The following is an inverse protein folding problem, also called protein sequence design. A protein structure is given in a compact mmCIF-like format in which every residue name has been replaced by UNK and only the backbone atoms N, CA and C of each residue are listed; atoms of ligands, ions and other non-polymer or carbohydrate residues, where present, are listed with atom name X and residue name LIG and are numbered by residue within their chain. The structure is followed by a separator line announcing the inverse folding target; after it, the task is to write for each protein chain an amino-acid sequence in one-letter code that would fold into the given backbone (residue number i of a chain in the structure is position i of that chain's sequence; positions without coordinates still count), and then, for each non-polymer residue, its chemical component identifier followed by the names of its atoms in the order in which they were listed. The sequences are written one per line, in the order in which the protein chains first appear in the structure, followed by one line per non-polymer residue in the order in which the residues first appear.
data_IF_841270457926
#
_entry.id   IF_841270457926
#
_cell.length_a   1.000
_cell.length_b   1.000
_cell.length_c   1.000
_cell.angle_alpha   90.00
_cell.angle_beta   90.00
_cell.angle_gamma   90.00
#
_symmetry.space_group_name_H-M   'P 1'
#
loop_
_entity.id
_entity.type
_entity.pdbx_description
1 polymer ?
#
# COMPACT_ATOMS: atom_id res chain seq x y z
N UNK A 1 5.28 -84.92 -17.95
CA UNK A 1 3.97 -84.48 -17.89
C UNK A 1 4.06 -82.88 -17.10
N UNK A 2 4.56 -81.83 -17.76
CA UNK A 2 4.14 -80.87 -18.54
C UNK A 2 3.28 -80.03 -17.21
N UNK A 3 3.56 -78.97 -17.33
CA UNK A 3 3.51 -77.16 -17.01
C UNK A 3 1.77 -77.27 -15.83
N UNK A 4 2.22 -76.76 -14.63
CA UNK A 4 1.89 -75.71 -13.89
C UNK A 4 2.23 -74.92 -12.87
N UNK A 5 2.88 -73.77 -13.25
CA UNK A 5 3.25 -73.29 -11.78
C UNK A 5 3.33 -71.66 -12.38
N UNK A 6 1.89 -71.18 -12.40
CA UNK A 6 0.85 -69.39 -12.24
C UNK A 6 1.59 -69.06 -11.50
N UNK A 7 2.54 -68.05 -11.12
CA UNK A 7 2.00 -66.59 -11.48
C UNK A 7 1.46 -65.74 -10.37
N UNK A 8 2.48 -65.85 -9.92
CA UNK A 8 2.12 -65.07 -8.49
C UNK A 8 3.62 -64.37 -7.98
N UNK A 9 4.47 -63.44 -8.90
CA UNK A 9 5.25 -62.88 -8.31
C UNK A 9 5.76 -61.59 -9.29
N UNK A 10 4.08 -60.17 -9.38
CA UNK A 10 4.53 -59.18 -9.71
C UNK A 10 3.67 -58.22 -9.43
N UNK A 11 3.30 -58.02 -8.32
CA UNK A 11 2.10 -57.64 -8.00
C UNK A 11 2.32 -56.54 -6.78
N UNK A 12 3.59 -55.75 -6.49
CA UNK A 12 3.87 -55.34 -5.32
C UNK A 12 4.97 -53.86 -6.40
N UNK A 13 5.03 -53.30 -7.23
CA UNK A 13 5.74 -51.87 -7.72
C UNK A 13 4.68 -50.99 -7.98
N UNK A 14 3.32 -51.52 -6.79
CA UNK A 14 3.02 -50.04 -6.88
C UNK A 14 3.59 -49.05 -5.81
N UNK A 15 4.80 -48.26 -6.67
CA UNK A 15 5.50 -47.01 -6.46
C UNK A 15 4.40 -46.32 -5.99
N UNK A 16 4.19 -45.43 -5.45
CA UNK A 16 3.44 -44.90 -4.34
C UNK A 16 4.24 -43.49 -4.78
N UNK A 17 3.77 -42.86 -6.09
CA UNK A 17 4.33 -41.75 -6.36
C UNK A 17 3.51 -40.89 -5.87
N UNK A 18 3.51 -40.75 -4.39
CA UNK A 18 2.59 -39.53 -4.48
C UNK A 18 3.58 -38.02 -5.45
N UNK A 19 2.86 -38.13 -6.29
CA UNK A 19 2.85 -36.79 -6.36
C UNK A 19 2.53 -35.59 -5.67
N UNK A 20 3.95 -34.97 -5.16
CA UNK A 20 3.53 -33.95 -4.24
C UNK A 20 2.52 -33.12 -4.30
N UNK A 21 1.47 -32.82 -3.83
CA UNK A 21 0.65 -31.57 -4.25
C UNK A 21 1.45 -30.17 -4.56
N UNK A 22 1.06 -29.73 -5.85
CA UNK A 22 1.92 -28.31 -5.90
C UNK A 22 1.94 -27.41 -4.86
N UNK A 23 3.08 -26.85 -4.82
CA UNK A 23 3.19 -26.10 -3.46
C UNK A 23 2.54 -24.68 -3.69
N UNK A 24 1.51 -24.89 -3.16
CA UNK A 24 0.24 -23.44 -2.94
C UNK A 24 1.39 -22.19 -2.99
N UNK A 25 0.86 -21.37 -4.03
CA UNK A 25 1.10 -19.84 -3.74
C UNK A 25 0.75 -19.26 -2.67
N UNK A 26 1.31 -18.50 -2.24
CA UNK A 26 0.91 -17.23 -1.13
C UNK A 26 1.16 -15.96 -1.37
N UNK A 27 0.17 -15.08 -1.04
CA UNK A 27 0.96 -13.32 -1.32
C UNK A 27 0.16 -12.68 -0.22
N UNK A 28 0.67 -11.73 0.41
CA UNK A 28 -0.01 -10.65 1.60
C UNK A 28 -0.37 -9.58 0.98
N UNK A 29 -0.87 -8.81 0.96
CA UNK A 29 -1.60 -7.81 0.51
C UNK A 29 -1.68 -6.57 1.64
N UNK A 30 -1.61 -5.50 2.25
CA UNK A 30 -2.01 -4.75 2.94
C UNK A 30 -1.94 -2.95 2.32
N UNK A 31 -2.55 -2.16 3.31
CA UNK A 31 -2.63 -0.88 2.99
C UNK A 31 -2.84 -0.24 4.54
N UNK A 32 -2.65 1.09 4.77
CA UNK A 32 -2.15 2.06 5.28
C UNK A 32 -2.46 2.76 5.32
N UNK A 33 -3.32 3.68 5.77
CA UNK A 33 -3.67 5.06 5.41
C UNK A 33 -3.76 6.13 6.73
N UNK A 34 -3.06 7.13 6.57
CA UNK A 34 -2.79 7.92 7.90
C UNK A 34 -3.80 9.00 7.52
N UNK A 35 -4.94 9.98 8.09
CA UNK A 35 -5.08 11.46 7.74
C UNK A 35 -4.79 11.88 9.11
N UNK A 36 -3.56 12.96 8.47
CA UNK A 36 -3.07 14.15 9.26
C UNK A 36 -4.53 15.04 10.12
N UNK A 37 -5.45 15.60 8.99
CA UNK A 37 -6.55 16.68 9.91
C UNK A 37 -7.29 15.65 11.21
N UNK A 38 -7.16 14.41 10.73
CA UNK A 38 -8.24 13.50 12.06
C UNK A 38 -7.58 13.03 12.37
N UNK A 39 -5.63 12.64 13.07
CA UNK A 39 -5.57 12.05 13.76
C UNK A 39 -5.70 10.65 13.20
N UNK A 40 -6.07 10.07 12.31
CA UNK A 40 -6.83 9.09 12.47
C UNK A 40 -5.45 8.15 11.02
N UNK A 41 -5.77 6.47 11.92
CA UNK A 41 -5.03 5.56 11.03
C UNK A 41 -5.83 4.55 10.67
N UNK A 42 -6.15 4.24 9.31
CA UNK A 42 -6.90 3.06 8.98
C UNK A 42 -5.54 2.04 7.99
N UNK A 43 -6.32 0.17 8.68
CA UNK A 43 -5.01 -0.73 8.14
C UNK A 43 -6.09 -1.85 7.27
N UNK A 44 -5.48 -2.06 6.53
CA UNK A 44 -6.41 -3.22 6.13
C UNK A 44 -5.29 -4.51 5.81
N UNK A 45 -5.35 -5.54 5.77
CA UNK A 45 -4.34 -6.50 5.19
C UNK A 45 -5.11 -7.91 4.77
N UNK A 46 -5.08 -8.76 3.77
CA UNK A 46 -5.81 -9.72 3.11
C UNK A 46 -4.27 -10.76 3.34
N UNK A 47 -4.37 -12.39 3.64
CA UNK A 47 -3.54 -13.44 2.93
C UNK A 47 -4.19 -13.66 2.13
N UNK A 48 -3.64 -14.57 0.96
CA UNK A 48 -4.40 -15.35 -0.60
C UNK A 48 -3.46 -16.53 -0.26
N UNK A 49 -4.29 -17.74 -0.83
CA UNK A 49 -3.29 -18.88 -1.16
C UNK A 49 -4.06 -19.73 -2.48
N UNK A 50 -3.41 -20.14 -3.49
CA UNK A 50 -3.88 -20.86 -4.15
C UNK A 50 -2.58 -21.50 -5.55
N UNK A 51 -3.09 -22.24 -6.53
CA UNK A 51 -2.26 -22.52 -7.51
C UNK A 51 -2.10 -21.68 -8.50
N UNK A 52 -3.16 -21.02 -9.40
CA UNK A 52 -3.47 -20.65 -10.07
C UNK A 52 -4.27 -18.92 -9.79
N UNK A 53 -5.20 -19.36 -9.12
CA UNK A 53 -6.09 -18.14 -8.59
C UNK A 53 -6.12 -18.19 -7.23
N UNK A 54 -5.47 -16.90 -6.47
CA UNK A 54 -5.07 -16.70 -4.99
C UNK A 54 -6.57 -16.50 -4.39
N UNK A 55 -7.18 -17.23 -3.52
CA UNK A 55 -8.24 -16.72 -2.98
C UNK A 55 -7.70 -16.73 -1.58
N UNK A 56 -8.41 -15.23 -0.55
CA UNK A 56 -8.20 -15.07 0.57
C UNK A 56 -8.53 -16.12 1.54
N UNK A 57 -7.82 -16.12 2.69
CA UNK A 57 -7.53 -17.60 3.42
C UNK A 57 -7.43 -16.38 5.18
N UNK A 58 -7.85 -17.14 6.16
CA UNK A 58 -7.28 -17.08 7.26
C UNK A 58 -6.05 -17.42 7.48
N UNK A 59 -4.62 -17.08 7.82
CA UNK A 59 -3.45 -17.49 8.18
C UNK A 59 -3.68 -18.13 9.55
N UNK A 60 -2.57 -19.20 9.71
CA UNK A 60 -2.50 -19.38 11.35
C UNK A 60 -2.60 -18.72 12.57
N UNK A 61 -3.22 -18.17 13.06
CA UNK A 61 -3.02 -17.63 14.30
C UNK A 61 -4.00 -15.70 13.26
N UNK A 62 -3.85 -14.74 14.07
CA UNK A 62 -4.44 -13.46 14.07
C UNK A 62 -2.89 -12.49 12.57
N UNK A 63 -3.92 -11.93 12.25
CA UNK A 63 -3.22 -10.79 11.45
C UNK A 63 -2.83 -9.43 12.39
N UNK A 64 -1.38 -9.15 12.83
CA UNK A 64 -1.65 -8.42 13.71
C UNK A 64 -0.57 -6.74 13.19
N UNK A 65 -0.74 -5.74 13.39
CA UNK A 65 -0.44 -4.37 13.11
C UNK A 65 0.28 -3.37 14.26
N UNK A 66 1.37 -3.16 14.41
CA UNK A 66 2.11 -3.20 15.10
C UNK A 66 1.72 -3.73 16.87
N UNK A 67 2.23 -5.06 16.91
CA UNK A 67 2.04 -5.94 17.71
C UNK A 67 0.72 -5.96 18.38
N UNK A 68 -0.28 -5.14 17.57
CA UNK A 68 -1.86 -5.27 18.03
C UNK A 68 -3.36 -6.11 17.13
N UNK A 69 -4.06 -7.07 17.35
CA UNK A 69 -4.35 -7.81 16.77
C UNK A 69 -5.61 -7.24 15.77
N UNK A 70 -5.82 -7.59 14.67
CA UNK A 70 -6.39 -6.77 13.53
C UNK A 70 -7.78 -7.38 13.88
N UNK A 71 -8.88 -6.79 13.72
CA UNK A 71 -10.16 -7.32 13.31
C UNK A 71 -10.55 -8.07 12.03
N UNK A 72 -10.59 -9.66 12.04
CA UNK A 72 -11.03 -10.22 11.00
C UNK A 72 -12.51 -9.65 10.13
N UNK A 73 -13.08 -9.22 9.02
CA UNK A 73 -14.11 -9.19 8.15
C UNK A 73 -13.80 -10.55 7.29
N UNK A 74 -15.39 -10.70 7.09
CA UNK A 74 -15.65 -11.97 6.51
C UNK A 74 -16.81 -11.89 4.98
N UNK A 75 -16.98 -10.49 5.34
CA UNK A 75 -17.84 -10.55 3.84
C UNK A 75 -17.75 -9.05 3.63
N UNK A 76 -17.42 -8.62 2.50
CA UNK A 76 -18.08 -10.00 1.18
C UNK A 76 -16.75 -10.51 1.18
N UNK A 77 -15.42 -10.85 1.76
CA UNK A 77 -14.17 -11.54 1.54
C UNK A 77 -13.44 -11.35 2.31
N UNK A 78 -12.06 -12.34 2.88
CA UNK A 78 -11.71 -12.46 4.14
C UNK A 78 -10.58 -10.97 4.33
N UNK A 79 -10.79 -10.03 5.26
CA UNK A 79 -9.94 -9.35 5.41
C UNK A 79 -9.72 -8.61 6.51
N UNK A 80 -8.48 -8.57 7.17
CA UNK A 80 -8.18 -8.17 8.66
C UNK A 80 -8.45 -6.34 8.27
N UNK A 81 -9.34 -5.42 9.69
CA UNK A 81 -9.34 -4.39 9.63
C UNK A 81 -8.56 -3.74 11.25
N UNK A 82 -7.61 -2.81 11.35
CA UNK A 82 -7.82 -1.81 12.37
C UNK A 82 -7.78 -0.53 12.08
N UNK A 83 -8.30 0.02 12.40
CA UNK A 83 -8.85 1.53 12.67
C UNK A 83 -8.51 2.10 14.41
N UNK A 84 -7.72 3.49 14.37
CA UNK A 84 -7.22 3.76 15.29
C UNK A 84 -6.77 5.13 15.28
N UNK A 85 -7.35 6.02 16.29
CA UNK A 85 -6.83 7.23 16.57
C UNK A 85 -5.36 7.46 16.98
N UNK A 86 -4.65 8.58 16.55
CA UNK A 86 -3.12 8.63 17.09
C UNK A 86 -2.43 9.12 15.88
N UNK A 87 -0.99 9.22 16.42
CA UNK A 87 0.25 9.75 15.54
C UNK A 87 0.47 9.17 14.82
N UNK A 88 0.77 9.67 13.29
CA UNK A 88 1.63 8.70 12.27
C UNK A 88 3.00 8.31 12.94
N UNK A 89 3.40 6.77 12.59
CA UNK A 89 4.33 6.11 12.46
C UNK A 89 4.97 5.76 11.74
N UNK A 90 6.34 6.98 11.08
CA UNK A 90 6.99 6.45 10.03
C UNK A 90 7.28 4.89 9.22
N UNK A 91 6.85 3.67 10.44
CA UNK A 91 7.63 2.24 10.56
C UNK A 91 5.97 1.62 10.86
N UNK A 92 5.75 1.05 9.52
CA UNK A 92 4.63 0.35 9.99
C UNK A 92 4.80 -1.51 9.52
N UNK A 93 4.87 -1.90 10.48
CA UNK A 93 4.88 -3.74 11.03
C UNK A 93 3.43 -4.35 10.98
N UNK A 94 3.69 -5.39 9.92
CA UNK A 94 2.40 -6.67 9.86
C UNK A 94 3.35 -7.57 10.59
N UNK A 95 2.82 -8.38 10.97
CA UNK A 95 3.06 -9.73 11.43
C UNK A 95 2.15 -10.85 11.86
N UNK A 96 2.78 -12.04 11.17
CA UNK A 96 1.45 -13.52 11.51
C UNK A 96 2.48 -14.48 11.51
N UNK A 97 1.56 -15.44 11.87
CA UNK A 97 2.48 -16.92 12.26
C UNK A 97 1.76 -17.67 10.52
N UNK A 98 3.35 -18.18 10.61
CA UNK A 98 3.79 -19.49 9.48
C UNK A 98 2.88 -20.55 9.93
N UNK A 99 2.82 -21.53 8.98
CA UNK A 99 2.57 -22.80 9.27
C UNK A 99 3.85 -23.97 10.24
N UNK A 100 4.78 -23.08 10.53
CA UNK A 100 5.36 -23.45 11.39
C UNK A 100 5.51 -23.05 12.79
N UNK A 101 4.33 -22.10 12.92
CA UNK A 101 4.46 -21.21 14.26
C UNK A 101 5.22 -20.04 14.30
N UNK A 102 6.26 -19.53 13.22
CA UNK A 102 7.10 -18.95 13.34
C UNK A 102 6.54 -17.63 13.27
N UNK A 103 6.77 -16.17 13.44
CA UNK A 103 6.26 -14.57 13.30
C UNK A 103 7.28 -15.23 12.24
N UNK A 104 6.44 -14.55 11.07
CA UNK A 104 6.54 -13.61 9.99
C UNK A 104 6.53 -12.08 10.06
N UNK A 105 7.15 -11.40 9.41
CA UNK A 105 6.86 -9.68 9.62
C UNK A 105 7.12 -9.00 8.40
N UNK A 106 6.17 -8.28 8.00
CA UNK A 106 6.29 -7.39 6.72
C UNK A 106 6.55 -5.73 7.22
N UNK A 107 7.48 -5.17 6.67
CA UNK A 107 7.55 -3.64 6.93
C UNK A 107 6.87 -2.67 5.99
N UNK A 108 6.18 -2.25 6.37
CA UNK A 108 6.75 -0.72 5.18
C UNK A 108 6.56 0.75 6.12
N UNK A 109 7.59 1.19 5.23
CA UNK A 109 8.39 2.36 5.70
C UNK A 109 7.63 4.20 4.90
N UNK A 110 6.90 5.18 5.34
CA UNK A 110 6.81 6.50 4.57
C UNK A 110 7.23 7.61 5.35
N UNK A 111 8.11 8.52 5.04
CA UNK A 111 8.43 9.75 5.79
C UNK A 111 6.99 10.69 5.74
N UNK A 112 6.29 11.45 6.67
CA UNK A 112 5.53 12.10 6.55
C UNK A 112 5.95 13.42 6.22
N UNK A 113 5.18 14.21 5.20
CA UNK A 113 4.79 15.67 5.25
C UNK A 113 4.15 16.59 5.68
N UNK A 114 4.98 17.33 7.17
CA UNK A 114 4.00 17.93 7.63
C UNK A 114 3.93 19.24 7.27
N UNK A 115 5.19 20.01 6.87
CA UNK A 115 5.59 21.41 6.24
C UNK A 115 5.09 21.60 5.06
N UNK A 116 4.42 22.47 4.58
CA UNK A 116 4.81 22.43 2.76
C UNK A 116 4.16 23.61 2.12
N UNK A 117 4.71 23.98 1.12
CA UNK A 117 3.88 25.28 0.75
C UNK A 117 4.99 25.61 -0.72
N UNK A 118 4.14 26.88 -1.11
CA UNK A 118 4.47 27.26 -2.75
C UNK A 118 5.48 28.36 -2.39
N UNK A 119 5.92 28.80 -0.70
CA UNK A 119 6.36 30.12 -0.25
C UNK A 119 5.79 31.44 -1.03
N UNK A 120 4.70 30.97 -1.39
CA UNK A 120 3.96 32.55 -1.99
C UNK A 120 2.50 31.80 -1.70
N UNK A 121 1.54 32.88 -1.28
CA UNK A 121 0.05 32.68 -1.22
C UNK A 121 -0.47 33.20 -2.66
N UNK A 122 0.07 33.28 -3.95
CA UNK A 122 -0.10 33.67 -5.13
C UNK A 122 0.65 33.16 -6.15
N UNK A 123 -0.36 32.15 -6.95
CA UNK A 123 0.17 31.76 -8.06
C UNK A 123 -0.21 32.41 -8.98
N UNK A 124 0.67 32.28 -10.24
CA UNK A 124 0.29 32.87 -11.80
C UNK A 124 0.34 31.90 -13.08
N UNK A 125 -0.92 31.79 -13.56
CA UNK A 125 -1.50 30.90 -14.17
C UNK A 125 -0.11 30.94 -15.17
N UNK A 126 0.58 31.93 -15.43
CA UNK A 126 1.77 32.38 -16.42
C UNK A 126 3.19 32.03 -16.16
N UNK A 127 3.39 32.03 -14.79
CA UNK A 127 4.79 31.16 -14.60
C UNK A 127 4.73 29.93 -13.76
N UNK A 128 6.06 28.79 -14.07
CA UNK A 128 5.66 28.02 -12.76
C UNK A 128 5.90 28.39 -11.54
N UNK A 129 5.46 27.28 -10.67
CA UNK A 129 5.68 27.79 -9.41
C UNK A 129 6.16 26.44 -8.98
N UNK A 130 6.94 26.33 -7.26
CA UNK A 130 7.47 25.59 -7.01
C UNK A 130 7.10 25.01 -5.75
N UNK A 131 6.51 23.89 -5.23
CA UNK A 131 5.97 23.72 -4.17
C UNK A 131 7.20 23.33 -3.59
N UNK A 132 7.22 23.12 -1.81
CA UNK A 132 8.64 22.74 -1.23
C UNK A 132 7.81 22.07 -0.12
N UNK A 133 8.39 21.29 0.73
CA UNK A 133 8.23 20.57 2.21
C UNK A 133 9.77 20.22 2.82
N UNK A 134 9.16 20.06 3.83
CA UNK A 134 9.67 19.83 5.29
C UNK A 134 9.85 18.31 5.40
N UNK A 135 11.08 17.41 4.75
CA UNK A 135 11.47 16.07 5.29
C UNK A 135 12.06 15.55 4.36
N UNK A 136 11.99 14.05 3.85
CA UNK A 136 13.09 13.53 3.08
C UNK A 136 11.94 14.05 1.47
N UNK A 137 12.89 13.67 0.55
CA UNK A 137 12.47 13.88 -1.22
C UNK A 137 11.70 12.65 -1.20
N UNK A 138 11.02 13.04 -2.70
CA UNK A 138 10.04 11.04 -3.05
C UNK A 138 11.48 10.08 -2.73
N UNK A 139 11.17 9.13 -2.28
CA UNK A 139 12.32 7.78 -3.34
C UNK A 139 11.22 6.61 -3.84
N UNK A 140 12.04 6.10 -4.27
CA UNK A 140 11.89 4.99 -5.25
C UNK A 140 10.44 4.06 -4.67
N UNK A 141 9.03 4.39 -5.87
CA UNK A 141 8.07 3.65 -5.59
C UNK A 141 7.38 4.69 -4.45
N UNK A 142 7.63 5.79 -4.42
CA UNK A 142 6.76 7.14 -3.40
C UNK A 142 6.14 7.89 -4.75
N UNK A 143 5.00 8.23 -4.80
CA UNK A 143 4.33 9.15 -5.50
C UNK A 143 3.79 10.53 -4.60
N UNK A 144 3.36 12.06 -5.22
CA UNK A 144 3.11 12.63 -4.74
C UNK A 144 2.15 13.06 -5.27
N UNK A 145 0.78 12.80 -4.54
CA UNK A 145 -1.01 13.29 -5.12
C UNK A 145 -1.20 14.88 -4.60
N UNK A 146 -1.58 16.00 -5.14
CA UNK A 146 -1.93 16.82 -5.33
C UNK A 146 -3.58 16.87 -5.74
N UNK A 147 -4.37 17.67 -4.19
CA UNK A 147 -5.56 17.45 -4.26
C UNK A 147 -6.17 18.91 -4.51
N UNK A 148 -6.56 19.62 -5.04
CA UNK A 148 -7.44 20.71 -5.32
C UNK A 148 -8.74 20.80 -5.33
N UNK A 149 -8.88 21.78 -4.72
CA UNK A 149 -10.41 22.34 -4.89
C UNK A 149 -10.30 23.27 -4.25
N UNK A 150 -12.32 23.83 -4.97
CA UNK A 150 -12.48 25.79 -5.13
C UNK A 150 -13.80 25.23 -4.86
N UNK A 151 -14.07 25.45 -3.62
CA UNK A 151 -15.59 25.32 -3.21
C UNK A 151 -16.68 26.49 -3.68
N UNK A 152 -16.23 27.86 -3.89
CA UNK A 152 -17.01 28.87 -4.66
C UNK A 152 -17.27 28.32 -6.43
N UNK A 153 -16.37 27.48 -6.96
CA UNK A 153 -16.64 26.82 -8.70
C UNK A 153 -17.49 25.53 -7.90
N UNK A 154 -17.37 24.71 -7.22
CA UNK A 154 -17.90 23.81 -7.18
C UNK A 154 -16.73 22.55 -7.72
N UNK A 155 -15.60 23.12 -7.76
CA UNK A 155 -14.22 21.91 -8.46
C UNK A 155 -13.56 21.18 -7.71
N UNK A 156 -13.10 20.23 -8.43
CA UNK A 156 -11.50 19.36 -7.48
C UNK A 156 -11.20 19.02 -8.71
N UNK A 157 -9.76 19.19 -8.68
CA UNK A 157 -8.86 18.44 -9.55
C UNK A 157 -7.69 17.92 -8.99
N UNK A 158 -7.42 16.34 -9.16
CA UNK A 158 -6.36 16.08 -9.26
C UNK A 158 -5.04 16.38 -9.76
N UNK A 159 -4.14 16.24 -9.28
CA UNK A 159 -3.03 16.63 -9.81
C UNK A 159 -1.75 15.38 -9.54
N UNK A 160 -1.83 14.07 -10.04
CA UNK A 160 -0.26 13.34 -9.86
C UNK A 160 0.75 13.83 -10.72
N UNK A 161 1.84 14.06 -9.69
CA UNK A 161 2.97 14.42 -9.97
C UNK A 161 3.83 13.62 -9.43
N UNK A 162 4.93 12.95 -10.42
CA UNK A 162 5.78 12.15 -10.06
C UNK A 162 7.33 12.63 -10.03
N UNK A 163 7.40 12.98 -8.92
CA UNK A 163 9.08 13.86 -8.48
C UNK A 163 10.15 12.93 -8.96
N UNK A 164 10.98 13.05 -9.71
CA UNK A 164 12.23 12.06 -9.91
C UNK A 164 13.27 12.85 -9.44
N UNK A 165 13.03 13.95 -8.64
CA UNK A 165 14.34 14.37 -7.89
C UNK A 165 14.94 14.23 -6.58
N UNK A 166 16.27 14.14 -6.40
CA UNK A 166 16.53 14.44 -5.33
C UNK A 166 16.49 15.53 -3.91
N UNK A 167 15.20 16.07 -4.25
CA UNK A 167 15.22 17.58 -3.78
C UNK A 167 13.63 17.53 -2.83
N UNK A 168 13.30 17.91 -1.68
CA UNK A 168 12.01 17.72 -1.28
C UNK A 168 10.98 18.92 -1.96
N UNK A 169 10.86 18.90 -3.50
CA UNK A 169 10.24 20.13 -3.63
C UNK A 169 9.86 19.36 -5.25
N UNK A 170 8.34 19.72 -6.20
CA UNK A 170 7.89 20.03 -7.20
C UNK A 170 7.89 20.69 -7.86
N UNK A 171 8.45 21.01 -9.28
CA UNK A 171 7.83 22.17 -10.04
C UNK A 171 6.43 22.09 -10.74
N UNK A 172 5.75 23.15 -10.06
CA UNK A 172 4.36 23.05 -11.42
C UNK A 172 4.80 23.90 -12.51
N UNK A 173 4.61 23.07 -13.90
CA UNK A 173 5.17 23.98 -14.73
C UNK A 173 3.79 24.96 -15.04
N UNK A 174 3.77 26.18 -15.92
CA UNK A 174 2.72 27.12 -16.21
C UNK A 174 1.69 26.63 -16.23
N UNK A 175 1.89 25.53 -17.53
CA UNK A 175 0.67 24.69 -18.23
C UNK A 175 -0.05 24.04 -16.93
N UNK A 176 0.22 23.52 -15.80
CA UNK A 176 -0.44 22.85 -14.81
C UNK A 176 -0.68 23.83 -13.87
N UNK A 177 -0.44 24.90 -13.71
CA UNK A 177 -1.13 26.21 -12.98
C UNK A 177 -2.36 26.43 -13.71
N UNK A 178 -1.92 26.73 -15.07
CA UNK A 178 -3.25 27.08 -15.80
C UNK A 178 -4.45 25.93 -15.34
N UNK A 179 -4.17 25.26 -16.12
CA UNK A 179 -5.60 24.07 -15.15
C UNK A 179 -6.50 24.62 -14.29
N UNK A 180 -6.19 25.31 -13.18
CA UNK A 180 -6.58 26.14 -12.21
C UNK A 180 -7.25 27.39 -12.69
N UNK A 181 -8.41 27.43 -12.64
CA UNK A 181 -9.36 28.76 -12.73
C UNK A 181 -8.68 29.74 -11.74
N UNK A 182 -8.73 30.92 -12.23
CA UNK A 182 -8.58 31.95 -11.11
C UNK A 182 -9.90 32.05 -9.99
N UNK A 183 -8.96 32.21 -8.87
CA UNK A 183 -10.04 32.13 -7.68
C UNK A 183 -8.91 31.83 -6.60
N UNK A 184 -9.46 31.44 -5.70
CA UNK A 184 -9.13 31.00 -4.45
C UNK A 184 -9.18 29.20 -4.16
N UNK A 185 -8.03 28.53 -4.24
CA UNK A 185 -7.64 27.20 -4.13
C UNK A 185 -7.40 26.76 -2.94
N UNK A 186 -8.12 25.68 -2.21
CA UNK A 186 -7.83 24.86 -1.58
C UNK A 186 -6.85 23.34 -1.87
N UNK A 187 -5.73 23.43 -1.14
CA UNK A 187 -5.41 21.99 -1.80
C UNK A 187 -4.25 21.22 -0.47
N UNK A 188 -4.07 19.78 -0.82
CA UNK A 188 -3.98 19.30 0.48
C UNK A 188 -2.79 17.85 -0.55
N UNK A 189 -2.29 17.11 0.46
CA UNK A 189 -0.85 16.57 -0.60
C UNK A 189 -1.03 15.02 0.09
N UNK A 190 -1.34 14.19 -1.04
CA UNK A 190 -1.09 12.83 -0.76
C UNK A 190 0.07 12.17 -0.90
N UNK A 191 1.18 12.03 0.13
CA UNK A 191 2.60 11.12 -0.24
C UNK A 191 1.96 9.43 0.03
N UNK A 192 2.16 8.67 -1.08
CA UNK A 192 1.96 7.63 -1.26
C UNK A 192 3.01 6.75 -1.83
N UNK A 193 3.09 5.34 -0.86
CA UNK A 193 4.55 4.38 -1.24
C UNK A 193 3.96 2.94 -1.55
N UNK A 194 4.48 2.72 -2.59
CA UNK A 194 4.01 1.03 -3.08
C UNK A 194 5.80 0.31 -2.47
N UNK A 195 5.30 -0.93 -1.57
CA UNK A 195 6.73 -1.80 -0.73
C UNK A 195 6.48 -3.07 -1.57
N UNK A 196 7.25 -3.89 -1.80
CA UNK A 196 7.12 -5.35 -2.43
C UNK A 196 8.23 -6.23 -1.54
N UNK A 197 7.97 -7.26 -1.12
CA UNK A 197 8.82 -8.14 -1.02
C UNK A 197 8.87 -9.47 -1.09
N UNK A 198 9.74 -10.45 -1.12
CA UNK A 198 9.20 -12.00 -1.27
C UNK A 198 9.83 -12.47 0.09
N UNK A 199 8.93 -13.17 1.32
CA UNK A 199 8.91 -13.10 2.78
C UNK A 199 8.94 -14.73 2.61
N UNK A 200 9.99 -15.68 2.71
CA UNK A 200 9.85 -16.70 2.51
C UNK A 200 8.96 -17.38 1.73
N UNK A 201 8.62 -17.10 0.73
CA UNK A 201 8.04 -17.22 -0.55
C UNK A 201 6.88 -16.86 -0.79
N UNK A 202 6.50 -16.23 0.85
CA UNK A 202 5.40 -15.53 0.26
C UNK A 202 5.22 -13.97 -0.79
N UNK A 203 4.92 -13.88 -1.70
CA UNK A 203 4.58 -11.96 -2.36
C UNK A 203 4.03 -11.68 -1.21
N UNK A 204 4.66 -10.39 -0.80
CA UNK A 204 4.13 -9.30 0.27
C UNK A 204 4.08 -7.80 -0.63
N UNK A 205 2.99 -7.35 -0.82
CA UNK A 205 2.78 -6.08 -1.43
C UNK A 205 1.76 -4.98 -0.05
N UNK A 206 2.36 -3.85 -0.19
CA UNK A 206 1.93 -3.53 0.47
C UNK A 206 1.79 -1.83 0.65
N UNK A 207 0.52 -0.95 0.26
CA UNK A 207 0.42 0.54 0.44
C UNK A 207 0.15 1.41 1.22
N UNK A 208 1.42 2.68 1.76
CA UNK A 208 1.30 3.38 2.55
C UNK A 208 0.89 4.81 1.84
N UNK A 209 -0.18 5.14 2.60
CA UNK A 209 -0.37 6.58 2.06
C UNK A 209 -0.67 7.43 3.43
N UNK A 210 -0.22 8.87 3.43
CA UNK A 210 0.40 9.76 3.98
C UNK A 210 -1.12 11.13 3.59
N UNK A 211 -2.17 11.15 4.12
CA UNK A 211 -2.93 12.50 3.65
C UNK A 211 -2.72 13.77 4.88
N UNK A 212 -2.26 14.43 4.13
CA UNK A 212 -1.90 16.42 5.17
C UNK A 212 -2.92 16.67 4.93
N UNK A 213 -2.49 18.14 6.06
CA UNK A 213 -3.62 19.28 6.14
C UNK A 213 -3.63 19.91 5.18
N UNK A 214 -4.61 20.53 5.12
CA UNK A 214 -4.71 21.50 3.49
C UNK A 214 -4.03 22.93 3.96
N UNK A 215 -3.46 23.36 2.29
CA UNK A 215 -3.57 24.90 2.24
C UNK A 215 -4.09 25.66 1.33
N UNK A 216 -3.79 27.19 1.53
CA UNK A 216 -4.75 27.65 0.32
C UNK A 216 -3.69 28.99 -0.23
N UNK A 217 -4.36 28.57 -2.15
CA UNK A 217 -3.64 30.05 -2.28
C UNK A 217 -4.78 30.64 -3.24
N UNK A 218 -4.14 31.81 -3.81
CA UNK A 218 -5.11 32.29 -4.89
C UNK A 218 -4.16 32.05 -6.11
N UNK A 219 -5.14 32.11 -7.25
CA UNK A 219 -4.85 31.74 -8.57
C UNK A 219 -5.14 33.02 -9.21
N UNK A 220 -4.27 33.88 -10.03
CA UNK A 220 -4.38 34.93 -11.02
C UNK A 220 -3.94 34.36 -12.18
#
# INVERSE_FOLDING_TARGET
MKHIFFLILSALAFSFCQTAEPAKKRSFECYVRYLEPEAQIHVEATMREGDTTLQPIQPEGNILYQGKEMKLLTTPNITYRLDKPGRFDAQHVFSWKDVKGNTTQFEMQLSPVQQFGFGSKQLSRQKAATLTWEGEPLSKGETMVFLWENAALGKTIPMEIISTGSQPSVEFPASKVAQLDPGTWTYYLVRKKLTKADINGIAASGIIEYYTQSDTVEVK
#
